data_IF_900401691666
#
_entry.id   IF_900401691666
#
_cell.length_a   1.000
_cell.length_b   1.000
_cell.length_c   1.000
_cell.angle_alpha   90.00
_cell.angle_beta   90.00
_cell.angle_gamma   90.00
#
_symmetry.space_group_name_H-M   'P 1'
#
loop_
_entity.id
_entity.type
_entity.pdbx_description
1 polymer ?
#
# COMPACT_ATOMS: atom_id res chain seq x y z
N UNK A 1 20.93 -6.24 -5.21
CA UNK A 1 19.40 -7.00 -5.18
C UNK A 1 18.31 -6.06 -5.46
N UNK A 2 17.37 -6.71 -5.81
CA UNK A 2 15.90 -5.64 -5.67
C UNK A 2 15.58 -5.46 -4.64
N UNK A 3 14.99 -4.54 -4.29
CA UNK A 3 14.03 -4.18 -2.49
C UNK A 3 13.00 -5.35 -2.48
N UNK A 4 12.73 -6.07 -1.56
CA UNK A 4 11.52 -7.01 -1.98
C UNK A 4 9.82 -6.18 -2.13
N UNK A 5 10.20 -4.82 -1.89
CA UNK A 5 8.72 -3.79 -2.36
C UNK A 5 8.99 -3.81 -3.88
N UNK A 6 10.05 -3.31 -4.58
CA UNK A 6 10.46 -3.60 -5.95
C UNK A 6 10.07 -4.73 -6.65
N UNK A 7 10.20 -5.58 -6.03
CA UNK A 7 9.74 -7.17 -6.87
C UNK A 7 8.30 -7.00 -7.11
N UNK A 8 7.65 -6.57 -5.86
CA UNK A 8 6.21 -6.52 -5.77
C UNK A 8 5.68 -5.55 -6.48
N UNK A 9 6.30 -4.16 -6.67
CA UNK A 9 5.25 -3.39 -6.65
C UNK A 9 5.30 -2.89 -8.50
N UNK A 10 6.62 -3.53 -8.83
CA UNK A 10 6.62 -3.97 -10.16
C UNK A 10 5.70 -5.33 -10.89
N UNK A 11 5.54 -6.29 -10.00
CA UNK A 11 4.37 -7.00 -10.73
C UNK A 11 3.42 -6.84 -10.71
N UNK A 12 2.47 -5.94 -9.73
CA UNK A 12 1.42 -5.72 -9.48
C UNK A 12 1.16 -4.34 -10.50
N UNK A 13 2.14 -3.91 -10.87
CA UNK A 13 2.17 -2.77 -12.21
C UNK A 13 1.83 -3.68 -12.91
N UNK A 14 2.65 -4.65 -13.53
CA UNK A 14 2.40 -5.35 -14.92
C UNK A 14 1.04 -6.15 -14.66
N UNK A 15 0.75 -6.70 -14.08
CA UNK A 15 -0.77 -7.47 -13.52
C UNK A 15 -1.86 -6.66 -13.83
N UNK A 16 -2.13 -5.80 -12.76
CA UNK A 16 -3.26 -5.04 -12.62
C UNK A 16 -3.39 -3.64 -13.43
N UNK A 17 -2.66 -3.37 -14.30
CA UNK A 17 -2.32 -2.27 -14.85
C UNK A 17 -2.55 -1.10 -14.16
N UNK A 18 -1.84 -0.93 -13.47
CA UNK A 18 -1.27 0.05 -12.36
C UNK A 18 0.00 1.03 -12.92
N UNK A 19 0.11 2.56 -12.98
CA UNK A 19 1.18 3.17 -13.15
C UNK A 19 2.05 3.08 -12.26
N UNK A 20 3.48 2.42 -12.52
CA UNK A 20 4.45 2.09 -11.79
C UNK A 20 5.14 3.21 -10.68
N UNK A 21 4.96 4.04 -11.89
CA UNK A 21 5.64 5.58 -11.32
C UNK A 21 4.70 6.28 -9.85
N UNK A 22 3.45 5.54 -9.55
CA UNK A 22 2.97 5.73 -8.46
C UNK A 22 3.37 5.42 -7.20
N UNK A 23 4.71 4.42 -7.36
CA UNK A 23 5.77 3.60 -6.49
C UNK A 23 6.88 4.45 -6.35
N UNK A 24 7.08 5.48 -6.82
CA UNK A 24 8.11 6.17 -6.71
C UNK A 24 8.10 7.07 -6.02
N UNK A 25 7.18 7.59 -5.03
CA UNK A 25 7.11 8.19 -4.12
C UNK A 25 7.22 10.22 -4.58
N UNK A 26 6.93 10.16 -5.74
CA UNK A 26 7.36 11.46 -6.11
C UNK A 26 6.80 12.98 -5.29
N UNK A 27 6.65 12.59 -3.93
CA UNK A 27 5.77 13.50 -2.68
C UNK A 27 6.19 14.62 -2.86
N UNK A 28 7.05 15.21 -3.24
CA UNK A 28 7.58 16.81 -3.98
C UNK A 28 6.53 17.15 -4.90
N UNK A 29 5.70 16.54 -5.28
CA UNK A 29 4.58 17.11 -6.37
C UNK A 29 3.31 16.95 -5.69
N UNK A 30 3.32 16.89 -4.64
CA UNK A 30 2.25 16.31 -3.57
C UNK A 30 1.54 17.10 -2.56
N UNK A 31 0.43 17.42 -2.62
CA UNK A 31 -0.39 18.70 -2.05
C UNK A 31 -0.56 18.22 0.06
N UNK A 32 0.32 18.63 0.71
CA UNK A 32 0.17 18.09 1.74
C UNK A 32 -1.14 18.32 2.64
N UNK A 33 -1.90 17.56 2.92
CA UNK A 33 -2.84 17.50 3.80
C UNK A 33 -3.36 17.85 5.50
N UNK A 34 -1.98 17.12 5.94
CA UNK A 34 -2.09 16.72 7.11
C UNK A 34 -0.83 16.24 7.48
N UNK A 35 -0.47 16.93 9.07
CA UNK A 35 1.38 16.52 9.58
C UNK A 35 1.19 16.88 11.03
N UNK A 36 1.54 15.71 11.71
CA UNK A 36 2.01 15.82 13.15
C UNK A 36 3.37 15.16 13.52
N UNK A 37 3.61 14.89 14.81
CA UNK A 37 5.00 15.01 15.11
C UNK A 37 5.40 13.57 14.25
N UNK A 38 4.43 12.78 14.15
CA UNK A 38 4.38 10.91 13.55
C UNK A 38 4.62 11.00 12.16
N UNK A 39 3.50 11.40 11.87
CA UNK A 39 2.72 11.35 10.26
C UNK A 39 2.91 12.69 9.49
N UNK A 40 3.23 12.66 8.01
CA UNK A 40 2.70 13.49 6.74
C UNK A 40 1.40 12.49 5.36
N UNK A 41 0.30 13.43 5.67
CA UNK A 41 -0.51 12.42 4.47
C UNK A 41 -0.57 13.99 3.81
N UNK A 42 -0.79 12.74 2.53
CA UNK A 42 -0.82 14.00 0.68
C UNK A 42 -2.65 13.85 0.92
N UNK A 43 -2.54 14.28 -0.50
CA UNK A 43 -4.07 15.04 -1.00
C UNK A 43 -4.81 13.30 -1.64
N UNK A 44 -5.74 13.24 -1.55
CA UNK A 44 -6.35 12.02 -2.14
C UNK A 44 -6.11 11.95 -3.88
N UNK A 45 -5.97 10.95 -4.54
CA UNK A 45 -6.24 10.78 -6.04
C UNK A 45 -7.24 9.50 -6.56
N UNK A 46 -8.30 9.69 -7.22
CA UNK A 46 -9.07 9.18 -7.87
C UNK A 46 -8.27 8.50 -8.88
N UNK A 47 -8.62 7.19 -8.51
CA UNK A 47 -7.85 6.00 -9.79
C UNK A 47 -9.42 5.17 -10.91
N UNK A 48 -9.54 5.47 -11.80
CA UNK A 48 -10.50 4.32 -12.30
C UNK A 48 -10.25 3.58 -12.86
N UNK A 49 -9.49 2.27 -12.26
CA UNK A 49 -9.31 0.87 -12.78
C UNK A 49 -10.42 -0.34 -12.27
N UNK A 50 -10.62 -1.22 -12.46
CA UNK A 50 -11.68 -2.38 -12.11
C UNK A 50 -10.88 -2.72 -10.48
N UNK A 51 -9.47 -2.08 -10.36
CA UNK A 51 -9.14 -2.90 -9.11
C UNK A 51 -9.06 -2.03 -7.91
N UNK A 52 -8.88 -0.57 -8.07
CA UNK A 52 -8.25 0.79 -7.24
C UNK A 52 -9.19 1.52 -7.61
N UNK A 53 -10.01 2.40 -6.60
CA UNK A 53 -11.04 3.67 -6.49
C UNK A 53 -10.01 4.75 -6.50
N UNK A 54 -8.97 4.59 -5.02
CA UNK A 54 -8.41 5.83 -5.12
C UNK A 54 -6.85 5.46 -4.43
N UNK A 55 -5.72 6.70 -4.60
CA UNK A 55 -4.62 6.20 -3.67
C UNK A 55 -4.60 7.49 -2.64
N UNK A 56 -3.78 7.18 -1.80
CA UNK A 56 -3.26 8.48 -0.91
C UNK A 56 -1.66 7.99 -0.63
N UNK A 57 -0.88 9.10 -0.39
CA UNK A 57 0.51 8.92 -0.38
C UNK A 57 0.68 9.32 1.51
N UNK A 58 1.73 8.64 2.54
CA UNK A 58 1.93 8.73 3.77
C UNK A 58 3.37 9.00 3.93
N UNK A 59 4.05 9.74 4.83
CA UNK A 59 5.18 9.28 5.19
C UNK A 59 4.82 8.81 7.21
N UNK A 60 5.73 8.59 7.52
CA UNK A 60 6.08 8.69 8.71
C UNK A 60 7.30 8.92 9.08
N UNK A 61 7.56 9.76 9.95
CA UNK A 61 8.34 10.55 10.30
C UNK A 61 8.86 10.09 11.30
N UNK A 62 8.44 9.42 12.58
CA UNK A 62 8.99 8.07 13.74
C UNK A 62 9.86 6.83 13.00
N UNK A 63 9.75 6.81 12.22
CA UNK A 63 9.65 5.29 11.89
C UNK A 63 10.49 5.44 10.55
N UNK A 64 10.34 6.54 9.41
CA UNK A 64 11.42 6.96 8.65
C UNK A 64 11.17 6.01 7.61
N UNK A 65 9.96 5.82 7.11
CA UNK A 65 8.72 4.87 5.83
C UNK A 65 7.89 5.85 5.00
N UNK A 66 7.68 5.69 3.74
CA UNK A 66 6.62 6.28 2.95
C UNK A 66 5.96 5.02 2.66
N UNK A 67 4.49 5.23 2.48
CA UNK A 67 3.75 4.57 1.86
C UNK A 67 2.62 4.94 0.64
N UNK A 68 1.97 4.24 0.09
CA UNK A 68 1.01 4.20 -0.87
C UNK A 68 -0.20 3.39 -0.44
N UNK A 69 -1.31 3.99 -0.03
CA UNK A 69 -2.49 3.45 0.27
C UNK A 69 -3.44 3.48 -0.57
N UNK A 70 -4.15 2.38 -1.13
CA UNK A 70 -4.72 1.91 -2.38
C UNK A 70 -6.48 1.47 -1.67
N UNK A 71 -7.28 2.52 -2.20
CA UNK A 71 -8.65 1.68 -1.87
C UNK A 71 -9.31 0.69 -2.91
N UNK A 72 -9.76 -0.19 -1.77
CA UNK A 72 -10.65 -1.25 -3.02
C UNK A 72 -11.71 -1.61 -2.46
N UNK A 73 -12.64 -1.83 -3.61
CA UNK A 73 -14.06 -2.27 -3.00
C UNK A 73 -14.28 -3.59 -3.00
N UNK A 74 -14.94 -4.08 -1.77
CA UNK A 74 -15.50 -5.54 -1.34
C UNK A 74 -15.69 -6.44 -2.62
N UNK A 75 -16.14 -6.33 -3.78
CA UNK A 75 -16.69 -6.51 -4.82
C UNK A 75 -14.86 -7.36 -5.39
N UNK A 76 -13.89 -6.91 -5.14
CA UNK A 76 -12.52 -7.35 -6.25
C UNK A 76 -11.54 -7.49 -4.83
N UNK A 77 -11.60 -7.20 -3.80
CA UNK A 77 -10.63 -7.29 -2.89
C UNK A 77 -10.50 -8.74 -2.59
N UNK A 78 -10.87 -9.66 -2.60
CA UNK A 78 -10.60 -11.83 -3.00
C UNK A 78 -9.93 -11.57 -3.96
N UNK A 79 -10.31 -11.13 -4.82
CA UNK A 79 -9.64 -11.69 -6.34
C UNK A 79 -8.07 -10.57 -6.15
N UNK A 80 -7.95 -9.52 -5.76
CA UNK A 80 -7.03 -8.57 -5.57
C UNK A 80 -5.73 -9.51 -4.60
N UNK A 81 -6.47 -10.36 -3.51
CA UNK A 81 -5.53 -10.46 -2.28
C UNK A 81 -5.00 -12.00 -2.85
N UNK A 82 -6.05 -12.58 -3.63
CA UNK A 82 -5.33 -14.19 -4.04
C UNK A 82 -4.40 -13.45 -5.25
N UNK A 83 -3.88 -12.69 -5.99
CA UNK A 83 -3.21 -12.42 -6.80
C UNK A 83 -2.21 -11.91 -6.15
N UNK A 84 -2.01 -11.13 -5.04
CA UNK A 84 -1.15 -10.44 -4.04
C UNK A 84 -0.35 -12.15 -3.68
N UNK A 85 -0.87 -13.15 -3.07
CA UNK A 85 -0.39 -14.04 -2.86
C UNK A 85 0.08 -14.96 -3.72
N UNK A 86 0.09 -14.91 -5.12
CA UNK A 86 1.03 -15.63 -5.72
C UNK A 86 1.81 -14.74 -6.09
N UNK A 87 1.83 -13.44 -6.25
CA UNK A 87 3.49 -13.01 -5.70
C UNK A 87 4.36 -13.27 -5.06
N UNK A 88 3.40 -13.32 -3.31
CA UNK A 88 4.34 -13.34 -2.21
C UNK A 88 4.51 -14.95 -2.24
N UNK A 89 4.06 -15.99 -2.72
CA UNK A 89 4.59 -17.32 -3.15
C UNK A 89 5.95 -17.23 -3.93
N UNK A 90 5.81 -16.58 -4.89
CA UNK A 90 7.37 -16.47 -6.09
C UNK A 90 8.41 -16.19 -5.32
N UNK A 91 8.10 -15.54 -3.94
CA UNK A 91 9.09 -14.44 -3.73
C UNK A 91 9.39 -15.38 -2.33
N UNK A 92 8.78 -16.44 -1.60
CA UNK A 92 8.84 -17.27 -0.15
C UNK A 92 8.57 -16.35 0.67
N UNK A 93 7.42 -15.25 0.43
CA UNK A 93 6.94 -14.63 1.35
C UNK A 93 5.75 -15.38 1.97
N UNK A 94 5.06 -14.82 2.78
CA UNK A 94 4.22 -15.59 3.67
C UNK A 94 2.87 -14.89 3.12
N UNK A 95 1.83 -15.65 2.99
CA UNK A 95 0.53 -15.27 2.43
C UNK A 95 -0.60 -14.42 3.37
N UNK A 96 -0.79 -13.44 2.74
CA UNK A 96 -1.73 -12.99 3.30
C UNK A 96 -3.39 -13.42 3.23
N UNK A 97 -3.97 -13.64 4.62
CA UNK A 97 -4.99 -13.82 4.74
C UNK A 97 -6.24 -11.97 4.82
N UNK A 98 -7.20 -12.14 4.23
CA UNK A 98 -8.18 -11.27 4.33
C UNK A 98 -8.75 -10.70 5.51
N UNK A 99 -9.04 -11.78 5.81
CA UNK A 99 -9.59 -12.53 7.40
C UNK A 99 -8.92 -11.38 8.70
N UNK A 100 -7.52 -11.47 8.66
CA UNK A 100 -6.93 -10.91 9.35
C UNK A 100 -6.72 -9.28 9.04
N UNK A 101 -7.57 -8.65 8.41
CA UNK A 101 -7.45 -7.52 7.50
C UNK A 101 -7.93 -6.77 9.70
N UNK A 102 -7.52 -5.81 10.24
CA UNK A 102 -8.17 -5.11 10.92
C UNK A 102 -9.18 -3.69 10.69
N UNK A 103 -10.09 -3.70 11.59
CA UNK A 103 -10.98 -2.61 11.19
C UNK A 103 -10.60 -0.80 11.62
N UNK A 104 -9.52 -1.36 11.68
CA UNK A 104 -8.80 0.39 12.21
C UNK A 104 -7.21 -0.03 11.61
N UNK A 105 -6.76 1.10 11.13
CA UNK A 105 -5.16 1.18 10.81
C UNK A 105 -4.58 0.73 11.75
N UNK A 106 -3.68 -0.10 12.00
CA UNK A 106 -2.49 0.13 12.97
C UNK A 106 -1.67 -0.30 13.13
N UNK A 107 -0.29 0.65 12.62
CA UNK A 107 1.19 -0.08 12.28
C UNK A 107 1.45 -0.79 13.67
N UNK A 108 1.78 -1.75 13.29
CA UNK A 108 2.73 -2.45 14.66
C UNK A 108 4.16 -2.11 14.31
N UNK A 109 4.68 -1.85 15.88
CA UNK A 109 5.66 -0.68 15.92
C UNK A 109 7.02 -1.24 15.60
N UNK A 110 6.35 -2.83 16.14
CA UNK A 110 7.82 -3.34 16.01
C UNK A 110 7.92 -4.68 14.60
N UNK A 111 7.88 -4.31 13.68
CA UNK A 111 7.58 -5.07 12.45
C UNK A 111 7.35 -4.12 11.34
N UNK A 112 8.42 -3.59 10.33
CA UNK A 112 8.28 -3.14 9.55
C UNK A 112 7.31 -3.85 7.95
N UNK A 113 5.71 -3.81 8.30
CA UNK A 113 4.83 -4.80 7.09
C UNK A 113 5.29 -3.75 6.09
N UNK A 114 5.92 -4.18 4.62
CA UNK A 114 6.16 -3.73 3.14
C UNK A 114 4.66 -3.60 2.67
N UNK A 115 3.99 -5.06 3.39
CA UNK A 115 2.47 -4.65 3.09
C UNK A 115 1.16 -5.03 4.28
N UNK A 116 0.37 -3.68 4.68
CA UNK A 116 -0.48 -4.07 5.26
C UNK A 116 -1.87 -3.73 4.70
N UNK A 117 -3.07 -4.17 5.28
CA UNK A 117 -4.69 -3.96 5.12
C UNK A 117 -5.27 -3.82 6.06
N UNK A 118 -6.46 -3.16 5.74
CA UNK A 118 -7.11 -2.96 6.93
C UNK A 118 -8.44 -2.52 6.45
N UNK A 119 -10.05 -2.77 7.15
CA UNK A 119 -11.12 -2.77 6.32
C UNK A 119 -11.69 -1.58 6.81
N UNK A 120 -12.63 -0.24 6.33
CA UNK A 120 -13.34 0.82 7.04
C UNK A 120 -14.29 0.74 5.69
N UNK A 121 -15.26 0.80 6.77
CA UNK A 121 -16.77 0.46 5.99
C UNK A 121 -17.02 -0.69 5.03
N UNK A 122 -17.69 -0.36 4.26
CA UNK A 122 -17.28 -2.11 2.65
C UNK A 122 -16.23 -1.84 2.30
N UNK A 123 -15.38 -0.84 2.36
CA UNK A 123 -14.32 -0.73 1.61
C UNK A 123 -12.87 -1.35 2.17
N UNK A 124 -11.96 -1.60 1.52
CA UNK A 124 -10.50 -2.49 1.92
C UNK A 124 -9.92 -1.25 1.67
N UNK A 125 -8.67 -1.42 2.60
CA UNK A 125 -7.50 -0.11 2.41
C UNK A 125 -6.17 -1.02 2.42
N UNK A 126 -5.52 -0.50 1.04
CA UNK A 126 -4.26 -1.69 1.30
C UNK A 126 -2.89 -0.86 0.86
N UNK A 127 -2.11 -1.03 2.04
CA UNK A 127 -1.16 0.00 2.19
C UNK A 127 0.51 -1.01 1.49
N UNK A 128 1.01 0.07 0.89
CA UNK A 128 2.60 -0.84 0.35
C UNK A 128 3.47 0.52 0.93
N UNK A 129 4.53 -0.18 1.70
CA UNK A 129 5.49 1.09 2.31
C UNK A 129 6.82 0.50 1.83
N UNK A 130 7.67 1.82 2.06
CA UNK A 130 8.99 1.24 2.23
C UNK A 130 9.64 1.79 2.56
N UNK A 131 10.58 1.76 3.52
CA UNK A 131 11.58 2.06 4.42
C UNK A 131 12.44 3.62 3.67
N UNK A 132 12.66 4.82 4.41
CA UNK A 132 13.26 5.14 3.53
C UNK A 132 15.06 4.85 3.83
N UNK A 133 15.52 4.76 3.06
CA UNK A 133 17.00 4.43 2.74
C UNK A 133 17.49 6.02 2.58
N UNK A 134 18.30 6.50 3.94
CA UNK A 134 19.10 7.82 3.76
C UNK A 134 20.20 7.75 3.26
#
# INVERSE_FOLDING_TARGET
MLSKFKIITDEISKTIIIDKDLFLFKLDKEKLIHQNDSMIEYDKHFIFNHTFLEYQYRENIKHQWRSITFRISKEVIEEFIRFINLILKKINEREINIESFSKEFKYIENNFPYFFGYKKGEDYFVDFAEKQIN
#
